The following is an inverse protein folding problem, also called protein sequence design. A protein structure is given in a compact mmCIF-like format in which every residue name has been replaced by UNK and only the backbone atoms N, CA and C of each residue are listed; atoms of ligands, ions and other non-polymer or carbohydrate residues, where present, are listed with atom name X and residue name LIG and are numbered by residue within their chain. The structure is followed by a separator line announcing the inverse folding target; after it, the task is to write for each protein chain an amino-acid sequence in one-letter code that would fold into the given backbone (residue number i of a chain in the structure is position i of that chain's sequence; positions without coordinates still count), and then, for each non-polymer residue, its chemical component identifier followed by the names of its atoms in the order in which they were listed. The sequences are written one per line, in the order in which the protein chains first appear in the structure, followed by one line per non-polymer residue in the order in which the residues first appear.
data_IF_072192038239
#
_entry.id   IF_072192038239
#
_cell.length_a   1.000
_cell.length_b   1.000
_cell.length_c   1.000
_cell.angle_alpha   90.00
_cell.angle_beta   90.00
_cell.angle_gamma   90.00
#
_symmetry.space_group_name_H-M   'P 1'
#
loop_
_entity.id
_entity.type
_entity.pdbx_description
1 polymer ?
#
# COMPACT_ATOMS: atom_id res chain seq x y z
N UNK A 1 -20.62 -6.94 21.57
CA UNK A 1 -21.64 -7.85 22.02
C UNK A 1 -20.36 -8.86 22.71
N UNK A 2 -21.06 -9.84 23.74
CA UNK A 2 -20.16 -10.22 24.45
C UNK A 2 -19.71 -11.73 24.02
N UNK A 3 -18.49 -12.01 24.25
CA UNK A 3 -17.97 -13.30 24.33
C UNK A 3 -17.49 -13.92 25.79
N UNK A 4 -17.61 -14.69 26.43
CA UNK A 4 -17.25 -15.24 27.41
C UNK A 4 -16.78 -14.46 28.18
N UNK A 5 -17.40 -13.07 28.42
CA UNK A 5 -17.70 -12.17 29.71
C UNK A 5 -16.55 -11.08 29.22
N UNK A 6 -16.31 -11.17 27.70
CA UNK A 6 -16.04 -9.63 27.21
C UNK A 6 -16.24 -8.85 26.25
N UNK A 7 -16.49 -8.02 25.84
CA UNK A 7 -17.05 -7.10 25.22
C UNK A 7 -16.09 -6.82 23.98
N UNK A 8 -16.49 -7.57 22.53
CA UNK A 8 -16.34 -6.51 21.32
C UNK A 8 -16.91 -6.09 20.60
N UNK A 9 -16.41 -4.53 20.46
CA UNK A 9 -17.22 -4.34 19.58
C UNK A 9 -16.50 -3.50 18.18
N UNK A 10 -17.87 -2.55 17.40
CA UNK A 10 -16.69 -2.28 16.27
C UNK A 10 -16.17 -0.83 16.73
N UNK A 11 -15.83 0.54 16.00
CA UNK A 11 -15.51 1.58 15.44
C UNK A 11 -16.68 2.48 15.47
N UNK A 12 -17.73 2.37 14.98
CA UNK A 12 -18.60 2.82 14.86
C UNK A 12 -20.07 3.01 15.74
N UNK A 13 -19.61 4.19 16.30
CA UNK A 13 -21.11 3.89 17.73
C UNK A 13 -22.38 3.45 16.78
N UNK A 14 -22.79 2.91 17.93
CA UNK A 14 -24.18 2.33 17.36
C UNK A 14 -24.33 0.96 16.42
N UNK A 15 -22.95 0.90 16.00
CA UNK A 15 -22.76 -0.45 15.17
C UNK A 15 -23.23 -0.23 13.71
N UNK A 16 -23.02 -1.10 12.96
CA UNK A 16 -23.46 -1.64 11.64
C UNK A 16 -25.09 -2.32 11.36
N UNK A 17 -25.84 -2.67 12.17
CA UNK A 17 -26.98 -3.42 12.63
C UNK A 17 -26.74 -4.83 11.50
N UNK A 18 -27.70 -5.27 10.36
CA UNK A 18 -27.64 -6.43 9.80
C UNK A 18 -26.86 -5.86 9.19
N UNK A 19 -25.74 -7.14 8.38
CA UNK A 19 -24.64 -6.87 7.45
C UNK A 19 -24.41 -8.16 6.39
N UNK A 20 -24.57 -7.52 5.30
CA UNK A 20 -24.05 -9.40 4.71
C UNK A 20 -22.31 -9.25 5.18
N UNK A 21 -22.12 -10.82 4.88
CA UNK A 21 -20.31 -10.98 5.42
C UNK A 21 -19.41 -10.08 4.62
N UNK A 22 -19.70 -10.08 3.29
CA UNK A 22 -18.56 -9.54 2.41
C UNK A 22 -18.63 -7.82 3.62
N UNK A 23 -19.24 -7.90 3.24
CA UNK A 23 -19.76 -5.99 3.56
C UNK A 23 -18.85 -5.76 5.17
N UNK A 24 -19.53 -6.71 5.98
CA UNK A 24 -18.72 -6.61 6.99
C UNK A 24 -16.73 -6.90 7.39
N UNK A 25 -16.57 -7.37 6.07
CA UNK A 25 -14.94 -7.40 5.79
C UNK A 25 -14.81 -6.13 5.12
N UNK A 26 -15.64 -5.33 4.35
CA UNK A 26 -15.11 -3.65 4.01
C UNK A 26 -15.08 -3.16 4.91
N UNK A 27 -16.08 -2.84 5.79
CA UNK A 27 -16.09 -2.31 6.84
C UNK A 27 -15.32 -2.12 7.66
N UNK A 28 -14.59 -3.63 8.20
CA UNK A 28 -14.18 -3.93 9.27
C UNK A 28 -14.51 -4.40 10.24
N UNK A 29 -16.12 -4.90 10.35
CA UNK A 29 -16.53 -4.77 11.29
C UNK A 29 -16.20 -6.01 12.70
N UNK A 30 -15.30 -5.69 13.48
CA UNK A 30 -14.80 -6.80 14.62
C UNK A 30 -15.69 -7.60 15.04
N UNK A 31 -17.11 -6.83 15.19
CA UNK A 31 -18.43 -8.27 15.61
C UNK A 31 -18.68 -8.85 14.65
N UNK A 32 -19.20 -8.51 13.85
CA UNK A 32 -19.48 -9.48 12.80
C UNK A 32 -18.33 -10.77 12.39
N UNK A 33 -17.26 -10.35 12.18
CA UNK A 33 -15.78 -11.12 11.72
C UNK A 33 -15.96 -12.12 13.39
N UNK A 34 -16.23 -11.60 14.31
CA UNK A 34 -15.75 -12.57 15.64
C UNK A 34 -16.55 -13.61 15.92
N UNK A 35 -17.89 -12.73 15.50
CA UNK A 35 -19.56 -13.43 15.80
C UNK A 35 -19.29 -15.11 14.44
N UNK A 36 -19.23 -14.94 13.19
CA UNK A 36 -18.76 -15.95 12.42
C UNK A 36 -17.64 -16.77 12.75
N UNK A 37 -16.43 -16.47 13.13
CA UNK A 37 -15.16 -16.89 13.36
C UNK A 37 -15.31 -17.72 14.49
N UNK A 38 -16.14 -16.73 15.48
CA UNK A 38 -16.64 -17.67 16.97
C UNK A 38 -17.62 -18.83 16.69
N UNK A 39 -18.89 -18.87 15.71
CA UNK A 39 -19.64 -19.45 15.98
C UNK A 39 -19.36 -21.01 14.89
N UNK A 40 -18.50 -20.85 13.86
CA UNK A 40 -17.91 -21.69 13.19
C UNK A 40 -16.88 -22.68 13.74
N UNK A 41 -16.29 -21.94 14.31
CA UNK A 41 -14.58 -22.61 14.90
C UNK A 41 -14.85 -22.69 16.76
N UNK A 42 -15.75 -22.12 17.37
CA UNK A 42 -15.39 -22.62 18.94
C UNK A 42 -15.35 -24.41 19.33
N UNK A 43 -15.86 -25.11 18.70
CA UNK A 43 -16.04 -26.37 18.95
C UNK A 43 -14.94 -27.06 18.54
N UNK A 44 -14.37 -26.53 16.73
CA UNK A 44 -12.64 -26.88 16.42
C UNK A 44 -12.07 -26.14 16.38
N UNK A 45 -11.48 -25.45 17.53
CA UNK A 45 -10.59 -24.33 17.04
C UNK A 45 -9.19 -24.52 16.42
N UNK A 46 -8.93 -25.60 16.78
CA UNK A 46 -7.62 -26.16 15.51
C UNK A 46 -7.67 -25.92 14.28
N UNK A 47 -8.72 -25.89 13.95
CA UNK A 47 -9.45 -26.17 12.26
C UNK A 47 -8.68 -24.30 11.59
N UNK A 48 -9.07 -23.56 12.88
CA UNK A 48 -8.97 -21.89 12.92
C UNK A 48 -7.12 -21.87 12.60
N UNK A 49 -6.46 -22.40 13.54
CA UNK A 49 -5.21 -22.74 14.15
C UNK A 49 -4.50 -23.11 12.40
N UNK A 50 -4.66 -24.77 12.04
CA UNK A 50 -4.61 -24.94 11.15
C UNK A 50 -4.86 -23.93 9.86
N UNK A 51 -5.72 -23.27 9.35
CA UNK A 51 -5.81 -22.36 8.23
C UNK A 51 -4.61 -21.26 8.63
N UNK A 52 -4.51 -20.79 9.84
CA UNK A 52 -3.01 -20.06 9.89
C UNK A 52 -2.27 -20.82 9.82
N UNK A 53 -1.96 -22.07 9.78
CA UNK A 53 -0.55 -22.75 9.96
C UNK A 53 -0.36 -22.76 7.91
N UNK A 54 -1.70 -23.42 7.29
CA UNK A 54 -1.42 -22.95 5.91
C UNK A 54 -0.95 -21.87 4.96
N UNK A 55 -1.58 -20.45 6.18
CA UNK A 55 -1.07 -19.43 5.30
C UNK A 55 0.32 -18.69 5.77
N UNK A 56 0.90 -19.72 6.50
CA UNK A 56 2.38 -19.22 7.07
C UNK A 56 2.41 -18.26 7.80
N UNK A 57 1.35 -18.06 8.78
CA UNK A 57 1.21 -17.08 10.11
C UNK A 57 1.47 -17.10 10.97
N UNK A 58 1.83 -18.67 11.73
CA UNK A 58 2.58 -19.20 12.67
C UNK A 58 4.05 -19.64 12.93
N UNK A 59 4.66 -19.33 12.30
CA UNK A 59 5.97 -19.81 12.00
C UNK A 59 6.82 -18.76 11.29
N UNK A 60 7.84 -18.26 11.81
CA UNK A 60 9.02 -17.26 10.90
C UNK A 60 9.25 -18.14 9.80
N UNK A 61 9.25 -16.61 8.90
CA UNK A 61 9.98 -17.36 7.38
C UNK A 61 11.19 -17.75 7.41
N UNK A 62 11.39 -18.59 6.58
CA UNK A 62 13.20 -18.37 6.31
C UNK A 62 13.82 -17.45 5.36
N UNK A 63 14.09 -16.91 5.85
CA UNK A 63 14.46 -15.65 4.98
C UNK A 63 16.07 -15.79 4.56
N UNK A 64 16.49 -15.31 3.20
CA UNK A 64 18.20 -15.00 2.81
C UNK A 64 19.08 -14.05 3.79
N UNK A 65 18.44 -13.26 4.76
CA UNK A 65 19.07 -12.30 5.53
C UNK A 65 18.28 -12.52 7.07
N UNK A 66 19.56 -12.43 7.94
CA UNK A 66 19.05 -12.43 9.31
C UNK A 66 17.82 -11.74 9.52
N UNK A 67 17.06 -12.89 10.30
CA UNK A 67 15.86 -12.14 10.59
C UNK A 67 15.80 -12.74 12.17
N UNK A 68 15.47 -11.76 13.10
CA UNK A 68 14.83 -12.28 14.06
C UNK A 68 13.35 -12.05 14.28
N UNK A 69 12.43 -13.10 14.40
CA UNK A 69 11.34 -12.93 14.45
C UNK A 69 10.66 -13.05 16.29
N UNK A 70 9.89 -11.87 16.67
CA UNK A 70 8.89 -11.96 18.06
C UNK A 70 7.49 -12.26 17.48
N UNK A 71 7.55 -13.33 16.60
CA UNK A 71 6.02 -13.93 16.24
C UNK A 71 5.57 -15.02 17.62
N UNK A 72 4.15 -14.43 17.41
CA UNK A 72 3.24 -14.98 18.65
C UNK A 72 2.18 -15.15 18.34
N UNK A 73 1.52 -16.39 17.85
CA UNK A 73 0.05 -16.91 17.47
C UNK A 73 -0.30 -18.00 18.40
N UNK A 74 -1.28 -17.88 19.60
CA UNK A 74 -1.37 -19.03 19.93
C UNK A 74 -2.33 -19.82 19.73
N UNK A 75 -1.92 -21.44 20.27
CA UNK A 75 -2.50 -22.97 19.26
C UNK A 75 -3.47 -22.69 20.78
N UNK A 76 -4.74 -23.52 20.22
CA UNK A 76 -5.53 -24.71 20.96
C UNK A 76 -4.98 -25.23 21.88
N UNK A 77 -5.37 -25.43 23.72
CA UNK A 77 -4.46 -25.99 24.42
C UNK A 77 -3.58 -25.41 25.09
N UNK A 78 -2.96 -24.24 24.46
CA UNK A 78 -1.54 -23.53 25.19
C UNK A 78 -2.20 -23.07 26.93
N UNK A 79 -1.29 -22.66 27.45
CA UNK A 79 -2.04 -22.15 28.72
C UNK A 79 -2.37 -20.81 28.92
N UNK A 80 -2.52 -20.00 27.87
CA UNK A 80 -3.11 -18.72 28.08
C UNK A 80 -4.33 -18.65 27.17
N UNK A 81 -4.65 -20.15 26.15
CA UNK A 81 -5.77 -20.22 25.60
C UNK A 81 -7.10 -19.58 26.45
N UNK A 82 -7.52 -19.03 25.93
CA UNK A 82 -9.29 -18.74 26.58
C UNK A 82 -10.25 -18.90 25.19
N UNK A 83 -11.78 -18.92 26.10
CA UNK A 83 -12.70 -18.57 25.26
C UNK A 83 -13.03 -17.50 24.07
N UNK A 84 -12.12 -16.71 24.34
CA UNK A 84 -11.61 -15.04 23.87
C UNK A 84 -10.65 -14.78 22.94
N UNK A 85 -9.96 -16.34 22.89
CA UNK A 85 -8.93 -15.79 22.15
C UNK A 85 -9.10 -16.37 20.81
N UNK A 86 -10.35 -17.04 20.25
CA UNK A 86 -10.70 -17.06 19.12
C UNK A 86 -11.15 -16.12 18.47
N UNK A 87 -12.20 -15.44 19.31
CA UNK A 87 -12.64 -14.12 18.86
C UNK A 87 -11.84 -12.85 18.66
N UNK A 88 -10.78 -13.21 19.75
CA UNK A 88 -9.66 -11.76 19.66
C UNK A 88 -8.39 -12.18 18.35
N UNK A 89 -8.41 -13.25 18.01
CA UNK A 89 -7.58 -13.36 16.86
C UNK A 89 -8.13 -13.31 15.52
N UNK A 90 -9.32 -13.31 15.41
CA UNK A 90 -10.26 -13.52 13.92
C UNK A 90 -10.18 -11.66 13.26
N UNK A 91 -9.78 -10.65 14.45
CA UNK A 91 -9.62 -9.40 13.71
C UNK A 91 -8.14 -8.61 14.03
N UNK A 92 -7.02 -9.68 14.75
CA UNK A 92 -5.58 -9.22 14.25
C UNK A 92 -5.41 -9.15 15.89
N UNK A 93 -5.85 -9.34 16.93
CA UNK A 93 -5.78 -9.13 18.26
C UNK A 93 -5.25 -10.44 18.96
N UNK A 94 -4.44 -10.94 20.20
CA UNK A 94 -3.77 -12.05 20.37
C UNK A 94 -2.92 -12.69 19.37
N UNK A 95 -2.49 -12.02 18.65
CA UNK A 95 -1.21 -12.73 17.50
C UNK A 95 -0.24 -11.04 17.60
N UNK A 96 0.90 -11.54 17.62
CA UNK A 96 2.27 -10.64 16.57
C UNK A 96 2.83 -11.12 15.55
N UNK A 97 2.27 -10.37 14.30
CA UNK A 97 3.00 -11.35 13.03
C UNK A 97 3.94 -9.89 12.49
N UNK A 98 4.90 -10.53 11.55
CA UNK A 98 5.75 -10.04 11.20
C UNK A 98 5.02 -9.24 9.89
N UNK A 99 5.37 -7.26 9.27
CA UNK A 99 5.11 -7.09 8.54
C UNK A 99 5.08 -8.07 7.20
N UNK A 100 6.31 -8.82 7.16
CA UNK A 100 6.72 -9.04 6.04
C UNK A 100 5.96 -10.46 5.42
N UNK A 101 5.52 -11.38 6.93
CA UNK A 101 5.01 -12.38 6.76
C UNK A 101 3.73 -12.25 6.27
N UNK A 102 2.67 -10.62 7.03
CA UNK A 102 1.25 -10.55 6.17
C UNK A 102 2.07 -9.72 4.78
N UNK A 103 2.78 -9.65 3.98
CA UNK A 103 3.44 -8.74 2.70
C UNK A 103 3.15 -10.33 1.85
N UNK A 104 3.82 -11.07 2.70
CA UNK A 104 4.00 -12.75 1.79
C UNK A 104 2.53 -13.25 1.82
N UNK A 105 1.64 -13.38 2.88
CA UNK A 105 0.31 -13.96 2.36
C UNK A 105 -0.30 -12.59 1.79
N UNK A 106 -0.20 -11.63 1.42
CA UNK A 106 -1.14 -10.57 0.68
C UNK A 106 -0.98 -10.89 -0.82
N UNK A 107 0.73 -11.28 -1.08
CA UNK A 107 1.55 -11.44 -2.05
C UNK A 107 0.36 -12.47 -3.06
N UNK A 108 0.42 -14.02 -1.97
CA UNK A 108 0.04 -15.28 -1.88
C UNK A 108 -1.62 -14.72 -2.83
N UNK A 109 -2.46 -13.96 -2.13
CA UNK A 109 -3.36 -13.69 -2.67
C UNK A 109 -3.71 -13.03 -4.35
N UNK A 110 -2.61 -12.16 -4.27
CA UNK A 110 -2.28 -11.56 -5.27
C UNK A 110 -1.82 -12.09 -6.63
N UNK A 111 -0.84 -13.54 -6.34
CA UNK A 111 -0.59 -14.37 -7.14
C UNK A 111 -1.50 -15.29 -7.19
N UNK A 112 -2.68 -15.61 -7.19
CA UNK A 112 -3.90 -16.88 -7.13
C UNK A 112 -3.79 -17.55 -6.34
N UNK A 113 -3.61 -17.09 -4.91
CA UNK A 113 -3.19 -18.69 -4.00
C UNK A 113 -2.18 -18.76 -3.93
N UNK A 114 -0.92 -18.67 -5.31
CA UNK A 114 0.22 -19.59 -4.97
C UNK A 114 1.16 -18.61 -4.11
N UNK A 115 1.81 -19.26 -3.02
CA UNK A 115 2.37 -18.34 -2.50
C UNK A 115 4.17 -18.67 -2.21
N UNK A 116 4.75 -17.76 -2.35
CA UNK A 116 6.12 -17.68 -2.72
C UNK A 116 7.09 -16.79 -1.61
N UNK A 117 8.10 -17.58 -1.09
CA UNK A 117 9.17 -17.07 -0.10
C UNK A 117 9.64 -15.27 -0.61
N UNK A 118 10.10 -14.85 0.03
CA UNK A 118 10.37 -13.08 -0.36
C UNK A 118 11.64 -13.28 -0.72
N UNK A 119 12.50 -12.88 -1.93
CA UNK A 119 14.15 -13.55 -2.43
C UNK A 119 14.10 -11.93 -2.23
N UNK A 120 15.42 -11.25 -2.11
CA UNK A 120 15.68 -10.36 -1.72
C UNK A 120 17.53 -10.34 -2.78
N UNK A 121 18.05 -11.35 -2.89
CA UNK A 121 18.90 -11.65 -3.94
C UNK A 121 18.71 -12.67 -4.91
N UNK A 122 18.65 -12.41 -6.74
CA UNK A 122 18.36 -13.03 -7.60
C UNK A 122 19.76 -14.01 -8.00
N UNK A 123 20.84 -13.56 -8.09
CA UNK A 123 22.26 -13.83 -8.20
C UNK A 123 23.47 -13.38 -7.41
N UNK A 124 24.11 -13.95 -7.28
CA UNK A 124 25.81 -13.71 -7.00
C UNK A 124 26.87 -13.55 -7.99
N UNK A 125 27.54 -12.19 -8.38
CA UNK A 125 27.90 -12.38 -9.79
C UNK A 125 29.32 -12.09 -9.67
N UNK A 126 30.23 -12.23 -10.11
CA UNK A 126 31.87 -12.08 -10.45
C UNK A 126 32.14 -10.97 -11.85
N UNK A 127 33.40 -11.12 -12.15
CA UNK A 127 33.93 -10.68 -13.22
C UNK A 127 33.77 -11.26 -14.51
N UNK A 128 33.37 -12.80 -14.19
CA UNK A 128 33.58 -13.91 -14.84
C UNK A 128 32.12 -14.57 -15.04
N UNK A 129 31.12 -14.72 -14.36
CA UNK A 129 29.90 -14.19 -14.43
C UNK A 129 28.82 -14.68 -13.38
N UNK A 130 27.75 -15.60 -13.24
CA UNK A 130 27.15 -15.78 -12.33
C UNK A 130 27.89 -17.04 -10.93
N UNK A 131 27.94 -16.85 -10.05
CA UNK A 131 28.60 -17.79 -9.55
C UNK A 131 27.28 -18.47 -8.55
N UNK A 132 26.21 -17.58 -7.95
CA UNK A 132 25.69 -18.23 -7.80
C UNK A 132 23.78 -17.67 -7.70
N UNK A 133 22.65 -18.58 -8.13
CA UNK A 133 21.31 -18.16 -8.70
C UNK A 133 20.49 -18.23 -7.38
N UNK A 134 19.72 -18.00 -7.44
CA UNK A 134 18.67 -18.02 -5.91
C UNK A 134 17.24 -18.14 -7.00
N UNK A 135 16.79 -18.77 -6.99
CA UNK A 135 15.20 -19.33 -8.02
C UNK A 135 14.37 -18.69 -6.77
N UNK A 136 12.96 -18.51 -7.54
CA UNK A 136 11.63 -18.31 -6.78
C UNK A 136 11.44 -19.41 -6.03
N UNK A 137 11.35 -19.93 -4.65
CA UNK A 137 11.01 -20.63 -4.10
C UNK A 137 9.86 -20.26 -3.41
N UNK A 138 8.44 -21.36 -4.00
CA UNK A 138 7.07 -21.51 -3.69
C UNK A 138 7.62 -22.45 -2.42
N UNK A 139 6.67 -21.60 -1.35
CA UNK A 139 5.91 -22.07 -0.02
C UNK A 139 4.81 -23.13 -0.41
N UNK A 140 3.87 -22.21 -1.07
CA UNK A 140 2.88 -22.97 -1.41
C UNK A 140 1.82 -22.75 -2.41
N UNK A 141 1.26 -24.11 -3.01
CA UNK A 141 1.18 -23.38 -4.86
C UNK A 141 -0.39 -23.17 -4.02
N UNK A 142 -1.13 -23.66 -3.37
CA UNK A 142 -2.85 -22.95 -3.25
C UNK A 142 -2.66 -22.79 -1.18
N UNK A 143 -2.99 -21.70 -1.44
CA UNK A 143 -3.41 -20.98 0.14
C UNK A 143 -5.06 -21.27 0.43
N UNK A 144 -5.72 -21.48 -0.66
CA UNK A 144 -6.83 -21.52 -0.30
C UNK A 144 -7.46 -21.76 -2.07
N UNK A 145 -8.74 -22.28 -1.60
CA UNK A 145 -9.53 -22.65 -3.22
C UNK A 145 -9.76 -21.19 -4.20
N UNK A 146 -9.35 -21.66 -5.36
CA UNK A 146 -9.51 -20.56 -6.36
C UNK A 146 -10.94 -19.58 -6.33
N UNK A 147 -11.65 -20.39 -6.01
CA UNK A 147 -13.13 -19.78 -5.69
C UNK A 147 -12.76 -18.69 -4.32
N UNK A 148 -12.33 -19.00 -3.64
CA UNK A 148 -12.13 -18.02 -2.34
C UNK A 148 -11.44 -17.25 -2.71
N UNK A 149 -10.27 -17.05 -3.20
CA UNK A 149 -9.44 -16.01 -4.19
C UNK A 149 -10.17 -14.90 -4.76
N UNK A 150 -11.08 -15.43 -5.68
CA UNK A 150 -11.73 -14.84 -7.00
C UNK A 150 -12.89 -14.11 -5.97
N UNK A 151 -13.28 -14.53 -5.11
CA UNK A 151 -14.46 -14.26 -4.53
C UNK A 151 -14.06 -12.77 -3.22
N UNK A 152 -12.78 -13.42 -2.51
CA UNK A 152 -12.45 -12.42 -1.80
C UNK A 152 -11.43 -10.73 -2.23
N UNK A 153 -11.10 -11.04 -3.48
CA UNK A 153 -10.19 -9.65 -4.24
C UNK A 153 -11.53 -8.69 -4.36
N UNK A 154 -12.86 -9.01 -4.83
CA UNK A 154 -13.56 -7.85 -5.22
C UNK A 154 -14.12 -7.02 -3.89
N UNK A 155 -14.21 -7.65 -2.32
CA UNK A 155 -14.48 -6.91 -1.35
C UNK A 155 -13.22 -6.21 -0.76
N UNK A 156 -12.06 -7.17 -1.25
CA UNK A 156 -10.25 -6.36 -1.18
C UNK A 156 -10.47 -5.03 -1.89
N UNK A 157 -11.16 -4.98 -3.17
CA UNK A 157 -11.33 -3.62 -4.04
C UNK A 157 -11.92 -2.73 -3.35
N UNK A 158 -13.17 -3.02 -2.69
CA UNK A 158 -14.34 -2.17 -1.82
C UNK A 158 -13.90 -1.68 -0.95
N UNK A 159 -12.86 -2.32 0.01
CA UNK A 159 -12.34 -1.30 1.11
C UNK A 159 -11.77 -0.13 0.46
N UNK A 160 -11.36 0.14 -0.63
CA UNK A 160 -10.84 1.35 -1.62
C UNK A 160 -12.07 2.25 -2.09
N UNK A 161 -12.63 1.23 -3.35
CA UNK A 161 -13.66 1.86 -3.74
C UNK A 161 -15.05 1.51 -3.46
N UNK A 162 -15.59 2.32 -4.08
CA UNK A 162 -17.14 2.38 -3.31
C UNK A 162 -17.84 2.21 -5.00
N UNK A 163 -17.25 2.02 -5.91
CA UNK A 163 -18.03 1.57 -6.97
C UNK A 163 -18.64 0.16 -6.98
N UNK A 164 -19.51 0.43 -6.65
CA UNK A 164 -20.78 -0.62 -6.80
C UNK A 164 -22.26 -0.37 -7.29
N UNK A 165 -22.44 -0.53 -8.19
CA UNK A 165 -23.92 -0.43 -8.97
C UNK A 165 -25.12 -0.70 -7.76
N UNK A 166 -25.05 -2.21 -7.32
CA UNK A 166 -25.84 -2.38 -6.44
C UNK A 166 -25.37 -2.48 -4.85
N UNK A 167 -25.70 -1.62 -4.40
CA UNK A 167 -26.06 -1.69 -2.52
C UNK A 167 -26.90 -2.77 -2.12
N UNK A 168 -27.10 -3.33 -1.58
CA UNK A 168 -28.33 -4.09 -0.80
C UNK A 168 -28.16 -3.39 0.87
N UNK A 169 -27.87 -2.11 1.24
CA UNK A 169 -27.85 -1.66 2.25
C UNK A 169 -27.01 0.18 1.54
N UNK A 170 -27.48 1.10 1.58
CA UNK A 170 -27.47 2.21 1.37
C UNK A 170 -26.04 2.87 2.28
N UNK A 171 -25.66 2.52 2.92
CA UNK A 171 -24.24 3.06 4.39
C UNK A 171 -23.03 2.32 4.46
N UNK A 172 -22.79 1.74 3.91
CA UNK A 172 -21.24 1.02 3.30
C UNK A 172 -20.54 1.69 2.97
N UNK A 173 -19.13 2.37 3.47
CA UNK A 173 -18.52 3.32 2.70
C UNK A 173 -16.77 1.97 3.31
N UNK A 174 -16.06 1.83 2.37
CA UNK A 174 -14.91 1.37 2.46
C UNK A 174 -13.95 1.95 3.29
N UNK A 175 -12.94 1.51 4.29
CA UNK A 175 -12.51 2.10 5.03
C UNK A 175 -10.77 2.51 4.61
N UNK A 176 -10.24 2.42 2.96
CA UNK A 176 -9.73 3.26 2.74
C UNK A 176 -10.03 3.88 1.20
N UNK A 177 -11.17 4.53 1.27
CA UNK A 177 -12.07 5.18 0.36
C UNK A 177 -11.13 6.69 -0.43
N UNK A 178 -10.68 6.90 0.87
CA UNK A 178 -9.54 7.99 0.06
C UNK A 178 -8.42 7.78 -0.55
N UNK A 179 -7.79 6.41 -0.99
CA UNK A 179 -6.96 6.10 -1.68
C UNK A 179 -7.37 5.50 -3.09
N UNK A 180 -8.80 5.85 -3.43
CA UNK A 180 -8.98 5.46 -4.60
C UNK A 180 -8.35 6.46 -5.82
N UNK A 181 -8.14 5.73 -7.02
CA UNK A 181 -7.89 6.18 -8.03
C UNK A 181 -8.69 5.55 -9.42
N UNK A 182 -8.69 6.16 -10.36
CA UNK A 182 -9.05 6.09 -11.36
C UNK A 182 -8.16 5.48 -12.84
N UNK A 183 -6.86 5.56 -11.92
CA UNK A 183 -5.47 5.54 -13.21
C UNK A 183 -5.55 4.13 -13.01
N UNK A 184 -5.80 3.23 -11.73
CA UNK A 184 -5.75 1.76 -11.49
C UNK A 184 -6.04 1.54 -10.31
N UNK A 185 -6.77 0.12 -10.63
CA UNK A 185 -7.30 -0.62 -9.33
C UNK A 185 -6.67 -1.14 -8.24
N UNK A 186 -6.87 -0.43 -6.56
CA UNK A 186 -6.41 -1.32 -5.95
C UNK A 186 -7.05 -2.04 -4.95
N UNK A 187 -6.71 -3.10 -4.84
CA UNK A 187 -7.21 -4.32 -3.69
C UNK A 187 -6.41 -4.23 -2.51
N UNK A 188 -7.13 -4.13 -1.07
CA UNK A 188 -6.57 -4.00 0.14
C UNK A 188 -7.28 -4.38 1.78
N UNK A 189 -6.43 -3.74 2.43
CA UNK A 189 -6.98 -3.75 3.56
C UNK A 189 -6.23 -3.12 5.13
N UNK A 190 -6.98 -2.11 5.58
CA UNK A 190 -6.88 -1.63 6.41
C UNK A 190 -6.72 -2.06 8.09
N UNK A 191 -5.51 -2.15 8.50
CA UNK A 191 -5.50 -2.54 10.27
C UNK A 191 -5.24 -1.22 10.86
N UNK A 192 -6.03 -1.49 12.43
CA UNK A 192 -6.01 -0.70 13.25
C UNK A 192 -5.82 -1.03 14.72
N UNK A 193 -4.76 -0.86 15.76
CA UNK A 193 -4.73 -1.70 16.54
C UNK A 193 -4.49 -0.64 17.49
N UNK A 194 -5.06 -0.66 18.76
CA UNK A 194 -4.92 0.04 20.30
C UNK A 194 -3.73 -0.59 20.96
N UNK A 195 -2.92 -0.23 20.92
CA UNK A 195 -2.02 -0.85 21.55
C UNK A 195 -1.80 -0.91 23.04
N UNK A 196 -1.30 -1.92 23.53
CA UNK A 196 -1.33 -1.51 25.30
C UNK A 196 -2.67 -1.63 25.99
N UNK A 197 -3.99 -1.76 25.45
CA UNK A 197 -5.42 -0.73 26.03
C UNK A 197 -5.46 -2.10 27.00
N UNK A 198 -4.99 -2.91 27.72
CA UNK A 198 -5.02 -3.66 28.85
C UNK A 198 -4.81 -2.66 30.24
N UNK A 199 -3.56 -1.59 30.08
CA UNK A 199 -3.04 -0.86 30.52
C UNK A 199 -4.00 0.44 30.72
N UNK A 200 -5.23 1.02 30.57
CA UNK A 200 -6.55 1.83 30.51
C UNK A 200 -6.34 2.20 32.21
N UNK A 201 -6.08 3.61 31.86
CA UNK A 201 -6.32 4.37 33.58
C UNK A 201 -6.63 5.61 32.76
N UNK A 202 -8.03 6.47 33.38
CA UNK A 202 -8.20 8.08 32.92
C UNK A 202 -6.59 8.71 33.08
N UNK A 203 -5.65 9.07 33.82
CA UNK A 203 -4.42 9.33 33.83
C UNK A 203 -3.60 8.55 32.58
N UNK A 204 -3.57 7.51 31.81
CA UNK A 204 -3.22 7.38 30.82
C UNK A 204 -3.60 7.40 29.35
N UNK A 205 -5.20 8.38 29.43
CA UNK A 205 -5.70 8.48 28.19
C UNK A 205 -4.97 8.99 27.26
N UNK A 206 -4.18 9.83 27.41
CA UNK A 206 -3.65 10.59 26.64
C UNK A 206 -1.95 10.05 25.72
N UNK A 207 -1.79 8.97 26.68
CA UNK A 207 -0.65 8.09 26.66
C UNK A 207 -0.93 6.65 25.69
N UNK A 208 -1.90 6.88 24.70
CA UNK A 208 -2.71 5.30 24.29
C UNK A 208 -1.84 5.73 22.54
N UNK A 209 -0.69 4.62 22.76
CA UNK A 209 -0.52 4.51 21.54
C UNK A 209 -1.18 3.09 20.12
N UNK A 210 -0.97 3.30 19.28
CA UNK A 210 -1.71 2.87 17.95
C UNK A 210 -0.88 2.75 17.01
N UNK A 211 -0.99 1.49 16.53
CA UNK A 211 -0.33 0.51 14.75
C UNK A 211 -1.58 0.81 13.84
N UNK A 212 -0.96 1.52 13.02
CA UNK A 212 -1.70 1.65 11.80
C UNK A 212 -1.19 1.40 10.45
N UNK A 213 -2.17 0.31 9.83
CA UNK A 213 -1.58 -0.39 9.05
C UNK A 213 -2.54 -0.43 7.46
N UNK A 214 -1.69 -0.97 6.27
CA UNK A 214 -2.50 -1.20 4.97
C UNK A 214 -1.54 -2.13 4.26
N UNK A 215 -2.32 -3.38 4.12
CA UNK A 215 -1.84 -4.44 3.17
C UNK A 215 -2.44 -4.68 1.59
N UNK A 216 -2.04 -4.34 0.75
CA UNK A 216 -2.63 -4.63 -0.23
C UNK A 216 -1.25 -5.06 -1.79
N UNK A 217 -2.37 -4.90 -2.81
CA UNK A 217 -2.21 -4.95 -4.07
C UNK A 217 -2.68 -4.39 -5.66
N UNK A 218 -1.26 -4.19 -6.42
CA UNK A 218 -2.09 -3.26 -7.87
C UNK A 218 -1.36 -3.65 -8.93
N UNK A 219 -1.83 -3.49 -9.75
CA UNK A 219 -3.43 -3.31 -9.96
C UNK A 219 -4.29 -4.71 -9.94
N UNK A 220 -5.44 -4.92 -9.72
CA UNK A 220 -6.32 -5.85 -8.98
C UNK A 220 -6.01 -6.96 -10.48
N UNK A 221 -6.53 -6.11 -11.85
CA UNK A 221 -6.72 -7.22 -13.11
C UNK A 221 -6.03 -8.05 -13.25
N UNK A 222 -4.58 -7.64 -12.80
CA UNK A 222 -3.29 -8.31 -13.37
C UNK A 222 -2.05 -7.81 -11.98
N UNK A 223 -2.11 -8.33 -11.21
CA UNK A 223 -1.43 -7.95 -9.82
C UNK A 223 0.40 -8.37 -10.12
N UNK A 224 1.00 -6.76 -10.61
CA UNK A 224 2.33 -6.59 -10.21
C UNK A 224 3.01 -6.67 -9.11
N UNK A 225 2.17 -5.67 -7.88
CA UNK A 225 2.92 -5.30 -6.96
C UNK A 225 2.03 -5.43 -5.51
N UNK A 226 2.65 -5.96 -4.33
CA UNK A 226 2.14 -6.31 -3.18
C UNK A 226 2.62 -4.96 -2.62
N UNK A 227 2.10 -4.14 -1.53
CA UNK A 227 2.53 -3.67 -0.21
C UNK A 227 2.44 -3.79 0.70
N UNK A 228 2.96 -3.71 1.83
CA UNK A 228 2.28 -3.42 3.08
C UNK A 228 2.85 -1.75 4.02
N UNK A 229 2.52 -1.00 4.71
CA UNK A 229 2.31 0.28 5.13
C UNK A 229 2.16 -0.21 6.57
N UNK A 230 2.70 0.18 7.48
CA UNK A 230 2.99 0.32 8.72
C UNK A 230 3.53 1.59 9.39
N UNK A 231 2.45 2.03 10.22
CA UNK A 231 2.77 3.37 11.28
C UNK A 231 2.61 2.56 12.70
N UNK A 232 3.82 2.24 13.48
CA UNK A 232 3.62 2.10 14.64
C UNK A 232 3.86 2.64 15.30
N UNK A 233 3.03 2.47 16.72
CA UNK A 233 3.75 3.06 18.40
C UNK A 233 3.18 4.77 18.02
N UNK A 234 2.52 5.35 17.07
CA UNK A 234 2.32 6.60 17.34
C UNK A 234 1.04 6.84 18.24
N UNK A 235 1.04 8.00 18.72
CA UNK A 235 0.09 8.79 19.84
C UNK A 235 -0.77 9.71 18.50
N UNK A 236 -1.86 9.75 18.66
CA UNK A 236 -2.98 10.39 18.12
C UNK A 236 -3.46 11.35 19.12
N UNK A 237 -3.53 12.59 19.19
CA UNK A 237 -3.57 13.15 20.06
C UNK A 237 -5.20 13.94 19.71
N UNK A 238 -5.78 13.43 18.98
CA UNK A 238 -6.96 14.18 17.91
C UNK A 238 -8.25 12.81 18.06
N UNK A 239 -7.90 11.85 19.05
CA UNK A 239 -8.75 10.94 18.93
C UNK A 239 -9.42 10.31 17.39
N UNK A 240 -9.60 10.99 16.14
CA UNK A 240 -10.12 10.87 15.32
C UNK A 240 -9.21 10.39 14.08
N UNK A 241 -7.82 10.22 14.56
CA UNK A 241 -7.19 10.15 13.33
C UNK A 241 -5.81 9.00 12.90
N UNK A 242 -6.27 7.86 13.75
CA UNK A 242 -5.77 6.90 14.51
C UNK A 242 -5.74 5.76 13.46
N UNK A 243 -6.67 5.62 12.34
CA UNK A 243 -7.38 4.48 11.52
C UNK A 243 -6.38 4.03 10.82
N UNK A 244 -6.00 3.22 10.28
CA UNK A 244 -5.25 2.44 9.17
C UNK A 244 -5.84 3.45 7.60
N UNK A 245 -6.87 3.39 7.11
CA UNK A 245 -7.43 4.40 6.10
C UNK A 245 -6.86 5.71 6.36
N UNK A 246 -6.68 6.69 7.23
CA UNK A 246 -6.03 7.46 7.02
C UNK A 246 -5.04 8.21 7.50
N UNK A 247 -4.18 7.10 8.14
CA UNK A 247 -2.47 7.25 8.82
C UNK A 247 -2.17 6.08 7.42
N UNK A 248 -2.08 5.04 7.34
CA UNK A 248 -0.67 4.05 6.74
C UNK A 248 -1.54 3.81 4.94
N UNK A 249 -2.94 3.91 4.46
CA UNK A 249 -3.20 4.12 3.39
C UNK A 249 -2.86 5.26 2.41
N UNK A 250 -2.59 6.53 2.99
CA UNK A 250 -2.29 7.85 2.06
C UNK A 250 -1.02 7.26 1.81
N UNK A 251 -0.04 6.82 2.69
CA UNK A 251 1.26 6.82 2.19
C UNK A 251 1.35 5.30 1.55
N UNK A 252 0.89 4.44 1.13
CA UNK A 252 0.60 3.16 0.09
C UNK A 252 0.41 3.97 -0.61
N UNK A 253 -0.89 4.95 -1.07
CA UNK A 253 -1.30 5.64 -1.99
C UNK A 253 -0.11 6.45 -2.65
N UNK A 254 0.81 6.83 -1.98
CA UNK A 254 1.57 7.81 -2.89
C UNK A 254 2.71 6.24 -3.43
N UNK A 255 3.26 5.73 -2.95
CA UNK A 255 3.76 4.46 -2.69
C UNK A 255 3.11 3.65 -4.42
N UNK A 256 2.15 3.27 -4.13
CA UNK A 256 1.24 2.86 -5.33
C UNK A 256 0.96 4.04 -6.83
N UNK A 257 0.98 5.03 -6.74
CA UNK A 257 1.04 5.93 -7.80
C UNK A 257 2.62 6.38 -8.49
N UNK A 258 3.92 6.24 -7.32
CA UNK A 258 5.30 6.29 -8.14
C UNK A 258 5.36 4.97 -8.89
N UNK A 259 5.27 4.13 -8.12
CA UNK A 259 5.56 2.61 -8.80
C UNK A 259 4.67 2.64 -10.00
N UNK A 260 3.39 2.65 -9.67
CA UNK A 260 2.64 2.82 -11.40
C UNK A 260 3.26 3.49 -12.14
N UNK A 261 3.04 4.66 -12.25
CA UNK A 261 3.73 6.08 -12.86
C UNK A 261 5.39 5.21 -13.76
N UNK A 262 5.89 4.62 -13.17
CA UNK A 262 7.44 4.12 -13.04
C UNK A 262 7.38 3.21 -13.97
N UNK A 263 6.35 2.10 -13.73
CA UNK A 263 6.25 0.76 -14.31
C UNK A 263 5.93 1.25 -15.95
N UNK A 264 4.62 2.40 -16.16
CA UNK A 264 3.91 2.62 -17.47
C UNK A 264 5.23 3.44 -18.33
N UNK A 265 6.14 3.88 -17.58
CA UNK A 265 7.05 5.03 -18.22
C UNK A 265 8.14 3.79 -18.97
N UNK A 266 8.56 2.73 -18.11
CA UNK A 266 9.57 1.44 -18.65
C UNK A 266 8.45 0.79 -19.14
N UNK A 267 7.93 0.19 -19.15
CA UNK A 267 6.75 -0.34 -20.30
C UNK A 267 6.51 0.30 -21.83
N UNK A 268 6.12 1.93 -21.45
CA UNK A 268 6.64 2.82 -22.86
C UNK A 268 7.41 2.80 -23.26
N UNK A 269 8.72 3.06 -22.61
CA UNK A 269 10.13 2.83 -23.21
C UNK A 269 11.17 2.35 -23.58
N UNK A 270 10.27 0.68 -23.02
CA UNK A 270 10.54 -0.85 -23.93
C UNK A 270 10.00 -0.92 -25.13
N UNK A 271 8.70 -0.54 -24.81
CA UNK A 271 7.68 -0.86 -26.22
C UNK A 271 8.28 0.10 -27.38
N UNK A 272 8.70 1.52 -26.82
CA UNK A 272 9.13 2.46 -27.90
C UNK A 272 10.53 2.05 -28.67
N UNK A 273 11.37 1.20 -27.68
CA UNK A 273 12.97 0.42 -28.47
C UNK A 273 12.63 -0.15 -29.14
N UNK A 274 10.83 -1.16 -29.09
CA UNK A 274 10.94 -2.27 -30.11
C UNK A 274 10.22 -1.61 -31.27
N UNK A 275 9.76 -0.48 -31.16
CA UNK A 275 8.50 0.26 -32.00
C UNK A 275 9.33 0.88 -33.13
N UNK A 276 10.51 1.29 -32.73
CA UNK A 276 11.51 1.64 -34.17
C UNK A 276 11.10 1.06 -35.56
N UNK A 277 10.49 -0.13 -35.75
CA UNK A 277 10.50 -1.02 -36.64
C UNK A 277 8.67 -1.27 -37.25
N UNK A 278 7.54 -0.94 -36.99
CA UNK A 278 6.37 -0.42 -37.31
C UNK A 278 5.29 0.38 -36.34
N UNK A 279 4.44 1.00 -37.57
CA UNK A 279 3.68 1.81 -37.26
C UNK A 279 2.24 1.40 -36.51
N UNK A 280 1.47 2.26 -35.62
CA UNK A 280 0.47 1.50 -34.60
C UNK A 280 -0.25 3.44 -34.61
N UNK A 281 -1.57 2.67 -34.43
CA UNK A 281 -2.81 4.07 -34.89
C UNK A 281 -2.89 4.59 -33.96
N UNK A 282 -4.39 5.23 -34.87
CA UNK A 282 -3.92 6.92 -34.53
C UNK A 282 -4.79 7.86 -33.44
N UNK A 283 -5.85 6.84 -32.57
CA UNK A 283 -6.91 7.68 -31.83
C UNK A 283 -6.50 7.92 -30.35
N UNK A 284 -5.86 6.85 -29.56
CA UNK A 284 -5.35 7.17 -28.18
C UNK A 284 -4.05 7.79 -28.41
N UNK A 285 -3.55 7.79 -29.43
CA UNK A 285 -2.01 8.50 -29.50
C UNK A 285 -2.23 9.95 -29.61
N UNK A 286 -3.10 10.40 -30.33
CA UNK A 286 -3.39 11.90 -30.14
C UNK A 286 -3.52 12.68 -29.12
N UNK A 287 -4.23 12.24 -27.88
CA UNK A 287 -4.16 12.61 -26.66
C UNK A 287 -3.15 12.38 -25.79
N UNK A 288 -2.69 11.44 -25.84
CA UNK A 288 -1.20 11.23 -25.21
C UNK A 288 -0.24 11.86 -25.72
N UNK A 289 0.04 11.87 -27.00
CA UNK A 289 0.89 12.29 -28.06
C UNK A 289 1.33 13.85 -27.24
N UNK A 290 -0.45 14.97 -27.31
CA UNK A 290 -0.28 15.80 -27.25
C UNK A 290 0.43 16.33 -25.73
N UNK A 291 -0.06 15.25 -24.54
CA UNK A 291 0.35 15.66 -23.42
C UNK A 291 2.02 16.11 -23.30
N UNK A 292 3.20 14.56 -23.65
CA UNK A 292 3.91 13.84 -23.77
C UNK A 292 4.68 14.89 -24.80
N UNK A 293 4.47 15.45 -26.01
CA UNK A 293 4.81 16.22 -26.83
C UNK A 293 5.01 17.65 -26.37
N UNK A 294 3.65 18.10 -25.53
CA UNK A 294 3.83 19.15 -24.45
C UNK A 294 4.94 19.38 -23.56
N UNK A 295 5.22 18.09 -22.99
CA UNK A 295 5.92 17.88 -21.79
C UNK A 295 7.73 17.88 -22.52
N UNK A 296 7.96 17.08 -23.53
CA UNK A 296 9.03 17.04 -24.15
C UNK A 296 9.41 17.85 -24.58
N UNK A 297 8.95 18.73 -25.65
CA UNK A 297 8.93 20.17 -25.83
C UNK A 297 9.14 21.01 -24.91
N UNK A 298 8.60 21.23 -23.92
CA UNK A 298 8.89 21.92 -22.51
C UNK A 298 10.37 21.75 -21.73
N UNK A 299 10.54 20.59 -21.91
CA UNK A 299 12.18 20.00 -21.44
C UNK A 299 13.25 20.52 -22.52
N UNK A 300 12.57 20.05 -23.91
CA UNK A 300 13.81 20.48 -24.60
C UNK A 300 14.12 21.84 -24.96
N UNK A 301 13.19 22.78 -24.79
CA UNK A 301 12.98 24.12 -24.56
C UNK A 301 13.73 24.92 -23.54
N UNK A 302 13.90 23.88 -22.12
CA UNK A 302 14.32 24.44 -20.98
C UNK A 302 16.31 24.20 -21.54
N UNK A 303 16.45 22.67 -21.77
CA UNK A 303 17.86 22.43 -22.10
C UNK A 303 18.17 23.44 -23.25
N UNK A 304 17.39 24.12 -24.51
CA UNK A 304 17.83 25.00 -25.18
C UNK A 304 18.14 26.52 -24.82
N UNK A 305 17.25 26.76 -23.73
CA UNK A 305 17.74 28.36 -22.82
C UNK A 305 18.73 27.69 -22.05
N UNK A 306 19.05 26.88 -21.47
CA UNK A 306 20.02 26.67 -20.28
C UNK A 306 21.39 26.09 -21.26
N UNK A 307 22.04 25.66 -22.21
CA UNK A 307 22.40 25.27 -23.39
C UNK A 307 23.02 26.65 -23.59
N UNK A 308 21.89 27.83 -23.91
CA UNK A 308 22.30 29.35 -24.07
C UNK A 308 23.27 30.40 -23.11
N UNK A 309 23.10 29.48 -21.67
CA UNK A 309 23.64 30.36 -20.58
C UNK A 309 22.18 31.08 -19.84
N UNK A 310 21.26 31.00 -20.68
CA UNK A 310 19.86 31.92 -20.20
C UNK A 310 18.60 31.26 -19.82
N UNK A 311 18.21 32.14 -18.63
CA UNK A 311 17.06 30.98 -17.65
C UNK A 311 15.59 30.77 -18.58
N UNK A 312 14.99 29.65 -18.10
CA UNK A 312 14.25 29.37 -19.30
C UNK A 312 13.15 29.72 -18.44
N UNK A 313 11.51 29.97 -19.19
CA UNK A 313 10.21 30.07 -18.25
C UNK A 313 10.03 28.94 -17.15
N UNK A 314 9.69 29.20 -16.10
CA UNK A 314 9.52 27.99 -15.11
C UNK A 314 7.95 27.99 -14.89
N UNK A 315 7.53 29.23 -15.01
CA UNK A 315 6.07 29.50 -14.39
C UNK A 315 4.87 28.13 -15.29
N UNK A 316 4.12 27.37 -14.54
CA UNK A 316 3.71 26.40 -14.64
C UNK A 316 3.84 25.07 -14.45
N UNK A 317 5.41 24.99 -14.40
CA UNK A 317 6.01 24.03 -14.46
C UNK A 317 5.79 22.82 -12.81
N UNK A 318 6.36 21.60 -12.79
CA UNK A 318 6.34 21.29 -11.56
C UNK A 318 7.70 20.92 -11.38
N UNK A 319 7.99 20.97 -10.03
CA UNK A 319 9.22 21.16 -9.37
C UNK A 319 10.26 19.98 -10.05
N UNK A 320 9.48 18.77 -9.88
CA UNK A 320 10.26 17.30 -10.27
C UNK A 320 10.64 17.54 -11.60
N UNK A 321 10.01 18.15 -12.37
CA UNK A 321 10.39 18.55 -13.84
C UNK A 321 11.65 19.44 -14.23
N UNK A 322 11.55 19.86 -13.34
CA UNK A 322 12.74 21.35 -12.93
C UNK A 322 14.67 21.05 -12.15
N UNK A 323 14.16 20.02 -11.07
CA UNK A 323 15.19 19.81 -10.59
C UNK A 323 16.55 19.15 -11.20
N UNK A 324 16.16 18.25 -11.77
CA UNK A 324 16.95 17.11 -12.24
C UNK A 324 17.33 17.68 -14.00
N UNK A 325 16.62 18.45 -14.46
CA UNK A 325 17.28 19.39 -15.47
C UNK A 325 18.91 20.46 -14.97
N UNK A 326 18.09 21.23 -13.95
CA UNK A 326 19.33 22.26 -13.43
C UNK A 326 20.49 21.68 -12.60
N UNK A 327 19.76 20.89 -12.20
CA UNK A 327 21.47 20.00 -11.31
C UNK A 327 22.22 19.08 -12.50
N UNK A 328 22.03 18.91 -13.46
CA UNK A 328 22.58 18.36 -14.87
C UNK A 328 23.87 19.78 -15.08
N UNK A 329 22.99 21.12 -14.74
CA UNK A 329 23.87 22.07 -15.31
C UNK A 329 24.79 23.08 -14.09
N UNK A 330 24.50 22.22 -13.01
CA UNK A 330 25.29 22.84 -12.15
C UNK A 330 24.23 23.83 -11.38
N UNK A 331 23.36 24.49 -11.72
CA UNK A 331 22.96 25.13 -10.90
C UNK A 331 22.13 24.78 -9.85
N UNK A 332 22.19 25.88 -8.61
CA UNK A 332 21.63 26.05 -7.26
C UNK A 332 20.24 26.56 -6.92
N UNK A 333 19.12 25.46 -6.68
CA UNK A 333 17.94 25.85 -6.57
C UNK A 333 17.55 25.55 -5.22
N UNK A 334 16.82 27.12 -4.31
CA UNK A 334 16.03 27.04 -3.16
C UNK A 334 14.21 27.19 -3.46
N UNK A 335 13.60 26.45 -3.08
CA UNK A 335 12.36 26.36 -3.45
C UNK A 335 11.71 25.90 -2.39
N UNK A 336 10.53 26.99 -1.99
CA UNK A 336 9.20 27.11 -0.62
C UNK A 336 7.69 27.13 -1.46
N UNK A 337 6.85 26.00 -1.08
CA UNK A 337 5.61 25.41 -1.24
C UNK A 337 5.67 24.36 -1.87
N UNK A 338 4.27 24.12 -2.32
CA UNK A 338 4.07 22.78 -3.12
C UNK A 338 3.08 22.62 -3.73
N UNK A 339 3.55 22.27 -5.02
CA UNK A 339 2.83 22.29 -6.45
C UNK A 339 3.62 22.66 -7.64
N UNK A 340 2.87 23.88 -8.34
CA UNK A 340 3.49 24.41 -9.81
C UNK A 340 3.92 25.74 -9.37
N UNK A 341 5.29 25.72 -10.07
CA UNK A 341 6.33 27.00 -9.99
C UNK A 341 5.07 28.12 -10.30
N UNK A 342 5.03 29.47 -9.41
CA UNK A 342 4.41 30.08 -9.31
C UNK A 342 5.35 31.67 -9.92
N UNK A 343 6.51 31.07 -9.52
CA UNK A 343 7.67 32.36 -9.36
C UNK A 343 9.08 31.47 -8.98
N UNK A 344 9.67 32.65 -10.37
CA UNK A 344 11.55 32.03 -10.47
C UNK A 344 12.00 33.48 -10.17
N UNK A 345 13.05 33.50 -9.23
CA UNK A 345 14.08 34.88 -9.25
C UNK A 345 14.36 35.12 -9.81
N UNK A 346 15.20 34.57 -11.39
CA UNK A 346 15.96 34.87 -12.52
C UNK A 346 14.84 35.00 -13.61
N UNK A 347 14.62 36.14 -14.20
CA UNK A 347 13.43 36.22 -14.86
C UNK A 347 13.74 35.64 -16.48
N UNK A 348 12.74 34.81 -17.63
CA UNK A 348 12.60 34.46 -18.68
C UNK A 348 13.83 34.87 -19.26
N UNK A 349 15.05 34.65 -20.02
CA UNK A 349 16.05 35.24 -21.14
C UNK A 349 17.04 35.91 -20.45
N UNK A 350 17.03 36.50 -19.13
CA UNK A 350 18.05 36.75 -18.26
C UNK A 350 19.41 35.74 -18.36
N UNK A 351 20.74 36.23 -18.01
CA UNK A 351 21.81 35.43 -18.13
C UNK A 351 21.69 34.74 -16.84
N UNK A 352 22.19 33.10 -16.77
CA UNK A 352 22.04 32.67 -15.67
C UNK A 352 23.56 32.36 -15.49
N UNK A 353 24.44 33.06 -14.09
CA UNK A 353 25.58 32.11 -13.23
C UNK A 353 25.86 31.09 -12.57
N UNK A 354 26.63 30.31 -13.00
CA UNK A 354 26.81 28.96 -12.27
C UNK A 354 26.86 28.99 -10.55
N UNK A 355 26.84 30.34 -10.66
CA UNK A 355 27.39 30.34 -8.76
C UNK A 355 26.05 31.23 -8.21
N UNK A 356 24.95 31.44 -9.06
CA UNK A 356 23.87 31.77 -8.25
C UNK A 356 23.01 30.86 -7.95
N UNK A 357 22.08 31.32 -7.13
CA UNK A 357 21.08 30.52 -6.06
C UNK A 357 19.53 30.31 -6.41
N UNK A 358 19.01 30.23 -7.60
CA UNK A 358 17.94 30.38 -8.12
C UNK A 358 16.69 29.60 -7.19
N UNK A 359 15.80 30.85 -6.83
CA UNK A 359 14.76 30.64 -5.89
C UNK A 359 13.16 30.60 -6.21
N UNK A 360 12.65 29.33 -6.17
CA UNK A 360 11.45 29.01 -7.17
C UNK A 360 10.10 29.32 -5.77
N UNK A 361 8.95 29.59 -6.07
CA UNK A 361 7.63 29.67 -5.30
C UNK A 361 7.07 28.36 -5.58
N UNK A 362 6.15 27.97 -5.28
CA UNK A 362 5.44 26.78 -5.84
C UNK A 362 4.42 27.27 -5.14
N UNK A 363 2.72 27.63 -6.01
CA UNK A 363 1.59 27.48 -5.49
C UNK A 363 0.65 27.04 -4.49
#
# INVERSE_FOLDING_TARGET
INFYGSTISDTKDGGYGKLAFGDAFVVSSNVAISKVINENYKDQPYKFYSNLQKYYLTEPLELQLPFRSSMIVRKPGDKLWSGTTLPSMSYGYEMHISPIQILTFYNAIANNGKMVSPRFVTAIKDKTGIIESFPTTVLSNKICSERTIQSIIPYMEQVVSNQRENWTTDVINGTAKNIYTEQYSIAGKTGTIKNEFWKWSEKTKYNRTYTASFAGFFPVEKPKYSCIVVIHEFIDTTNENHYGGQVAAPVFREISDKVFAFDSELEYLSTQSYISDEKIDRVTSERLENSIKLNQNTITLIKSDLNKGIMPNLKGMQLRDVIPVFENYNLKIEFEGAGKVIFQSVNKGDRIDNQEVIKIRLS
#
